data_IF_914172938967
#
_entry.id   IF_914172938967
#
_cell.length_a   1.000
_cell.length_b   1.000
_cell.length_c   1.000
_cell.angle_alpha   90.00
_cell.angle_beta   90.00
_cell.angle_gamma   90.00
#
_symmetry.space_group_name_H-M   'P 1'
#
loop_
_entity.id
_entity.type
_entity.pdbx_description
1 polymer ?
#
# COMPACT_ATOMS: atom_id res chain seq x y z
N UNK A 1 13.99 15.77 -8.95
CA UNK A 1 14.15 14.89 -8.14
C UNK A 1 14.20 13.30 -8.40
N UNK A 2 14.92 12.31 -8.34
CA UNK A 2 14.49 10.88 -8.85
C UNK A 2 13.52 10.29 -7.30
N UNK A 3 12.70 9.50 -7.40
CA UNK A 3 11.80 8.86 -6.44
C UNK A 3 12.08 7.35 -6.85
N UNK A 4 12.41 6.71 -5.55
CA UNK A 4 12.60 5.36 -5.56
C UNK A 4 11.42 4.60 -4.56
N UNK A 5 11.16 3.50 -4.87
CA UNK A 5 10.67 2.90 -3.97
C UNK A 5 11.32 1.34 -3.54
N UNK A 6 11.30 0.91 -2.50
CA UNK A 6 11.93 0.02 -1.86
C UNK A 6 11.06 -1.21 -0.88
N UNK A 7 11.06 -2.01 -2.04
CA UNK A 7 9.63 -2.77 -2.17
C UNK A 7 9.74 -3.71 -0.56
N UNK A 8 9.05 -4.80 -0.25
CA UNK A 8 9.04 -5.89 1.01
C UNK A 8 10.17 -6.30 0.99
N UNK A 9 10.84 -6.65 -0.20
CA UNK A 9 11.97 -7.12 0.04
C UNK A 9 13.30 -6.53 -0.14
N UNK A 10 13.17 -5.48 -0.13
CA UNK A 10 14.84 -4.61 -0.35
C UNK A 10 15.07 -3.99 -1.58
N UNK A 11 13.89 -4.10 -2.32
CA UNK A 11 14.67 -4.05 -3.82
C UNK A 11 14.32 -2.65 -4.42
N UNK A 12 15.27 -2.21 -4.84
CA UNK A 12 14.92 -0.47 -5.31
C UNK A 12 14.28 -0.50 -6.35
N UNK A 13 13.51 0.42 -6.37
CA UNK A 13 13.03 0.22 -7.49
C UNK A 13 12.66 2.01 -8.23
N UNK A 14 12.90 2.70 -9.22
CA UNK A 14 12.93 3.62 -9.45
C UNK A 14 11.09 4.11 -10.23
N UNK A 15 11.14 4.94 -9.31
CA UNK A 15 9.52 5.18 -9.91
C UNK A 15 9.14 6.14 -11.81
N UNK A 16 10.40 6.38 -11.85
CA UNK A 16 9.56 7.11 -13.47
C UNK A 16 10.07 5.41 -14.44
N UNK A 17 10.64 4.30 -13.84
CA UNK A 17 10.77 3.59 -14.61
C UNK A 17 9.33 2.64 -14.41
N UNK A 18 8.03 2.72 -13.75
CA UNK A 18 6.75 2.25 -12.96
C UNK A 18 6.00 2.93 -14.37
N UNK A 19 5.11 1.95 -14.95
CA UNK A 19 4.15 2.53 -15.78
C UNK A 19 2.68 2.66 -14.72
N UNK A 20 2.56 1.49 -13.93
CA UNK A 20 1.08 1.56 -12.92
C UNK A 20 1.67 0.60 -11.80
N UNK A 21 0.70 0.80 -10.57
CA UNK A 21 0.55 -0.67 -9.99
C UNK A 21 -0.46 -0.81 -10.23
N UNK A 22 -0.45 -2.63 -9.75
CA UNK A 22 -1.58 -3.17 -10.03
C UNK A 22 -1.71 -4.46 -8.67
N UNK A 23 -2.67 -4.55 -8.14
CA UNK A 23 -2.94 -5.46 -7.18
C UNK A 23 -3.44 -7.17 -8.13
N UNK A 24 -2.97 -7.96 -7.30
CA UNK A 24 -3.72 -9.04 -7.65
C UNK A 24 -3.42 -10.33 -7.07
N UNK A 25 -4.26 -11.51 -6.94
CA UNK A 25 -4.18 -12.43 -6.16
C UNK A 25 -2.87 -13.70 -6.50
N UNK A 26 -2.16 -13.35 -6.02
CA UNK A 26 -1.07 -14.96 -5.91
C UNK A 26 -1.43 -16.76 -5.61
N UNK A 27 -1.24 -17.23 -6.64
CA UNK A 27 -1.36 -18.67 -6.17
C UNK A 27 -0.01 -19.17 -6.13
N UNK A 28 0.15 -19.81 -4.82
CA UNK A 28 1.48 -20.38 -4.85
C UNK A 28 1.28 -21.92 -4.75
N UNK A 29 2.14 -22.97 -4.72
CA UNK A 29 2.11 -24.42 -4.51
C UNK A 29 1.46 -25.01 -3.50
N UNK A 30 0.70 -26.22 -3.30
CA UNK A 30 0.32 -26.45 -2.15
C UNK A 30 -0.86 -25.61 -1.81
N UNK A 31 -1.72 -25.34 -2.46
CA UNK A 31 -2.80 -24.64 -1.89
C UNK A 31 -2.76 -23.63 -1.15
N UNK A 32 -1.37 -22.84 -1.44
CA UNK A 32 -1.25 -21.14 -0.63
C UNK A 32 -1.73 -20.22 -1.85
N UNK A 33 -2.63 -19.43 -1.12
CA UNK A 33 -3.42 -18.18 -1.94
C UNK A 33 -2.55 -16.86 -0.87
N UNK A 34 -1.65 -15.76 -1.77
CA UNK A 34 -1.83 -14.68 -1.33
C UNK A 34 -2.41 -13.93 -1.95
N UNK A 35 -3.97 -13.07 -1.35
CA UNK A 35 -4.38 -12.71 -2.23
C UNK A 35 -4.69 -11.14 -2.77
N UNK A 36 -3.48 -10.94 -1.93
CA UNK A 36 -3.67 -9.09 -1.53
C UNK A 36 -2.12 -8.71 -2.35
N UNK A 37 -1.43 -9.16 -3.20
CA UNK A 37 -0.21 -8.66 -3.51
C UNK A 37 0.02 -7.38 -4.72
N UNK A 38 0.83 -6.51 -4.35
CA UNK A 38 0.76 -5.39 -4.96
C UNK A 38 2.16 -5.17 -5.88
N UNK A 39 1.94 -5.17 -6.98
CA UNK A 39 3.06 -5.10 -8.20
C UNK A 39 2.96 -3.90 -8.76
N UNK A 40 4.43 -3.43 -9.40
CA UNK A 40 4.99 -2.71 -10.36
C UNK A 40 4.79 -2.94 -11.28
N UNK A 41 4.13 -2.90 -12.31
CA UNK A 41 4.33 -3.05 -13.94
C UNK A 41 5.48 -1.91 -14.91
N UNK A 42 6.46 -2.21 -14.38
CA UNK A 42 7.66 -1.67 -15.32
C UNK A 42 7.56 -1.18 -16.91
N UNK A 43 8.07 -0.15 -17.74
CA UNK A 43 7.78 0.35 -18.53
C UNK A 43 8.31 -1.11 -19.85
N UNK A 44 8.99 -1.73 -19.18
CA UNK A 44 10.04 -2.36 -19.71
C UNK A 44 9.08 -4.14 -20.28
N UNK A 45 8.00 -3.41 -19.44
CA UNK A 45 6.84 -5.57 -19.54
C UNK A 45 6.54 -6.17 -18.03
N UNK A 46 7.97 -5.92 -17.73
CA UNK A 46 8.17 -6.77 -16.08
C UNK A 46 7.69 -6.21 -15.33
N UNK A 47 6.99 -7.04 -14.33
CA UNK A 47 5.79 -7.32 -12.94
C UNK A 47 6.95 -7.37 -12.43
N UNK A 48 7.43 -6.29 -11.05
CA UNK A 48 7.89 -6.38 -9.78
C UNK A 48 6.99 -6.76 -8.66
N UNK A 49 7.08 -7.51 -7.91
CA UNK A 49 5.91 -7.66 -6.65
C UNK A 49 6.77 -6.65 -5.79
N UNK A 50 5.45 -5.40 -5.27
CA UNK A 50 6.06 -4.62 -4.04
C UNK A 50 6.09 -4.80 -2.99
N UNK A 51 4.82 -5.92 -2.39
CA UNK A 51 4.79 -6.39 -1.18
C UNK A 51 3.03 -7.38 -1.34
N UNK A 52 3.24 -8.58 -0.60
CA UNK A 52 2.28 -9.39 -0.49
C UNK A 52 1.74 -8.78 1.29
N UNK A 53 0.19 -8.79 0.90
CA UNK A 53 -0.53 -8.59 1.82
C UNK A 53 -1.77 -9.40 2.70
N UNK A 54 -2.25 -9.87 3.82
CA UNK A 54 -2.79 -10.73 4.30
C UNK A 54 -4.58 -9.93 4.15
N UNK A 55 -4.48 -8.60 4.08
CA UNK A 55 -5.88 -8.17 4.28
C UNK A 55 -6.27 -7.27 2.93
N UNK A 56 -6.83 -6.83 2.33
CA UNK A 56 -7.29 -6.38 1.37
C UNK A 56 -7.35 -4.37 1.56
N UNK A 57 -7.50 -4.52 3.04
CA UNK A 57 -7.25 -2.64 3.50
C UNK A 57 -5.76 -2.58 3.41
N UNK A 58 -5.05 -2.72 4.15
CA UNK A 58 -3.47 -2.69 3.86
C UNK A 58 -3.21 -2.60 2.34
N UNK A 59 -3.48 -3.74 1.95
CA UNK A 59 -3.03 -3.60 -0.27
C UNK A 59 -3.42 -2.45 -0.68
N UNK A 60 -4.86 -1.65 -0.10
CA UNK A 60 -5.72 -0.64 -1.17
C UNK A 60 -5.09 0.54 -0.53
N UNK A 61 -4.91 0.98 0.92
CA UNK A 61 -3.95 1.59 1.65
C UNK A 61 -2.72 1.68 0.62
N UNK A 62 -2.23 0.93 0.57
CA UNK A 62 -0.67 1.08 0.19
C UNK A 62 -0.61 1.64 -1.14
N UNK A 63 -1.66 1.11 -2.29
CA UNK A 63 -2.06 1.56 -3.27
C UNK A 63 -2.22 2.87 -3.52
N UNK A 64 -3.22 3.60 -2.42
CA UNK A 64 -3.18 4.79 -2.54
C UNK A 64 -2.25 5.67 -2.13
N UNK A 65 -1.46 5.23 -1.32
CA UNK A 65 -0.11 6.41 -0.64
C UNK A 65 1.00 6.61 -1.92
N UNK A 66 1.08 5.27 -3.00
CA UNK A 66 1.93 5.11 -3.57
C UNK A 66 1.94 6.33 -4.53
N UNK A 67 0.77 6.73 -5.08
CA UNK A 67 -0.23 7.50 -5.63
C UNK A 67 -0.13 8.73 -5.72
N UNK A 68 -0.07 9.05 -4.31
CA UNK A 68 0.23 10.17 -3.28
C UNK A 68 1.56 10.56 -3.30
N UNK A 69 2.52 9.20 -2.78
CA UNK A 69 4.12 9.24 -3.18
C UNK A 69 4.21 10.21 -4.13
N UNK A 70 3.79 9.73 -5.50
CA UNK A 70 4.31 10.11 -6.75
C UNK A 70 4.46 11.76 -6.85
N UNK A 71 3.97 12.38 -6.21
CA UNK A 71 3.16 13.39 -6.07
C UNK A 71 4.01 14.68 -4.87
N UNK A 72 4.39 13.86 -3.48
CA UNK A 72 4.85 14.13 -3.05
C UNK A 72 6.68 14.74 -3.09
N UNK A 73 7.41 15.21 -2.41
CA UNK A 73 8.40 15.71 -2.51
C UNK A 73 9.67 14.93 -1.96
N UNK A 74 9.37 13.50 -1.07
CA UNK A 74 9.70 12.71 -0.64
C UNK A 74 10.63 11.75 -1.85
N UNK A 75 12.00 11.26 -1.49
CA UNK A 75 12.50 11.07 -2.26
C UNK A 75 12.18 9.10 -2.05
N UNK A 76 12.42 8.78 -1.13
CA UNK A 76 12.15 7.44 -0.68
C UNK A 76 10.84 7.03 -0.27
N UNK A 77 10.11 6.26 -0.67
CA UNK A 77 8.93 5.19 0.01
C UNK A 77 9.38 3.51 0.16
N UNK A 78 9.78 3.69 1.44
CA UNK A 78 10.26 2.26 1.61
C UNK A 78 8.58 1.28 2.65
N UNK A 79 8.89 0.24 1.53
CA UNK A 79 6.89 -0.47 1.55
C UNK A 79 7.23 -1.26 3.09
N UNK A 80 8.13 -1.63 3.54
CA UNK A 80 8.54 -2.02 4.84
C UNK A 80 7.88 -0.82 6.27
N UNK A 81 8.79 0.24 6.36
CA UNK A 81 8.11 1.32 6.97
C UNK A 81 6.98 1.95 6.96
N UNK A 82 5.95 2.06 5.66
CA UNK A 82 4.99 1.83 4.83
C UNK A 82 3.89 1.22 5.76
N UNK A 83 3.99 0.33 5.44
CA UNK A 83 3.03 -1.09 5.88
C UNK A 83 2.77 -1.21 7.68
N UNK A 84 4.24 -1.34 7.91
CA UNK A 84 4.10 -1.06 9.89
C UNK A 84 3.17 0.52 10.34
N UNK A 85 3.49 1.17 9.36
CA UNK A 85 2.53 2.66 10.44
C UNK A 85 0.57 2.11 9.57
N UNK A 86 0.86 1.69 8.68
CA UNK A 86 -0.19 1.33 8.65
C UNK A 86 -1.37 0.21 9.29
N UNK A 87 -0.35 -0.98 9.55
CA UNK A 87 -0.83 -1.76 10.79
C UNK A 87 -1.27 -1.08 11.83
N UNK A 88 -0.48 -0.44 12.43
CA UNK A 88 -0.48 0.36 13.62
C UNK A 88 -2.04 1.10 13.91
N UNK A 89 -2.18 1.68 12.66
CA UNK A 89 -3.01 2.75 12.58
C UNK A 89 -4.54 2.20 13.13
N UNK A 90 -4.14 0.86 11.70
CA UNK A 90 -5.52 -0.06 11.75
C UNK A 90 -5.72 -0.65 12.53
N UNK A 91 -4.70 -1.04 13.56
CA UNK A 91 -5.20 -1.68 15.07
C UNK A 91 -5.84 -0.33 15.99
N UNK A 92 -5.15 0.83 15.91
CA UNK A 92 -5.97 1.56 16.57
C UNK A 92 -7.46 1.84 16.29
N UNK A 93 -7.72 1.69 15.04
CA UNK A 93 -9.01 1.82 14.54
C UNK A 93 -10.32 0.76 14.91
N UNK A 94 -9.22 -0.46 15.11
CA UNK A 94 -10.29 -1.77 15.82
C UNK A 94 -10.36 -1.21 17.52
N UNK A 95 -9.51 -0.88 18.05
CA UNK A 95 -9.69 -0.26 19.36
C UNK A 95 -10.54 0.43 19.29
N UNK A 96 -10.83 1.87 18.98
CA UNK A 96 -11.94 2.59 18.99
C UNK A 96 -13.05 2.19 18.54
N UNK A 97 -13.11 1.35 17.27
CA UNK A 97 -14.51 0.59 16.91
C UNK A 97 -14.93 -0.63 17.95
N UNK A 98 -14.76 -0.47 19.32
CA UNK A 98 -14.94 -1.51 19.94
C UNK A 98 -15.21 -3.16 19.30
N UNK A 99 -14.44 -3.36 18.38
CA UNK A 99 -14.66 -4.68 18.02
C UNK A 99 -15.49 -5.14 16.84
N UNK A 100 -16.56 -3.61 16.74
CA UNK A 100 -17.51 -3.72 15.86
C UNK A 100 -17.16 -3.59 14.19
N UNK A 101 -17.64 -5.03 13.32
CA UNK A 101 -17.11 -4.83 12.45
C UNK A 101 -17.46 -3.89 11.30
N UNK A 102 -18.58 -3.08 11.96
CA UNK A 102 -20.02 -2.06 10.96
C UNK A 102 -19.01 -0.61 11.06
N UNK A 103 -18.83 -0.12 12.28
CA UNK A 103 -17.90 0.99 12.77
C UNK A 103 -16.57 0.56 12.19
N UNK A 104 -16.17 -0.42 11.99
CA UNK A 104 -14.54 -0.17 11.70
C UNK A 104 -14.51 -0.03 10.06
N UNK A 105 -15.46 -0.79 9.46
CA UNK A 105 -16.14 -0.76 8.17
C UNK A 105 -15.87 0.55 7.52
N UNK A 106 -16.85 1.37 8.24
CA UNK A 106 -16.91 3.05 8.34
C UNK A 106 -16.15 3.55 8.36
N UNK A 107 -15.19 3.45 8.96
CA UNK A 107 -13.90 4.17 9.92
C UNK A 107 -13.35 3.88 8.43
N UNK A 108 -12.74 3.00 7.87
CA UNK A 108 -11.77 2.70 6.76
C UNK A 108 -12.03 3.30 5.71
N UNK A 109 -13.32 3.21 5.30
CA UNK A 109 -13.70 3.77 4.07
C UNK A 109 -13.77 5.06 4.46
N UNK A 110 -13.80 5.81 5.03
CA UNK A 110 -13.75 7.29 5.34
C UNK A 110 -12.49 7.79 5.17
N UNK A 111 -11.19 7.10 5.94
CA UNK A 111 -9.95 7.10 5.88
C UNK A 111 -9.32 6.78 4.26
N UNK A 112 -9.73 6.29 3.22
CA UNK A 112 -9.73 5.67 2.28
C UNK A 112 -9.83 6.96 0.88
N UNK A 113 -11.03 7.33 1.52
CA UNK A 113 -12.11 8.76 0.95
C UNK A 113 -11.26 9.60 1.44
N UNK A 114 -10.78 10.41 1.94
CA UNK A 114 -9.93 11.71 3.16
C UNK A 114 -8.22 11.29 2.30
N UNK A 115 -7.99 10.37 2.15
CA UNK A 115 -6.56 9.95 1.06
C UNK A 115 -6.79 9.98 0.11
N UNK A 116 -7.75 9.61 -0.83
CA UNK A 116 -7.72 9.85 -2.17
C UNK A 116 -8.32 11.40 -2.47
N UNK A 117 -9.01 11.86 -1.74
CA UNK A 117 -9.37 13.77 -2.02
C UNK A 117 -8.39 14.30 -1.80
N UNK A 118 -7.32 14.16 -0.64
CA UNK A 118 -6.46 15.03 -0.18
C UNK A 118 -6.75 15.49 1.14
N UNK A 119 -7.75 15.41 1.59
CA UNK A 119 -8.14 15.87 3.07
C UNK A 119 -7.22 15.59 4.20
N UNK A 120 -6.60 14.44 3.58
CA UNK A 120 -5.71 13.78 5.13
C UNK A 120 -4.37 13.75 4.38
N UNK A 121 -2.85 14.89 4.94
CA UNK A 121 -2.39 14.53 4.94
C UNK A 121 -1.74 13.76 5.42
N UNK A 122 -0.69 12.97 4.35
CA UNK A 122 0.44 11.68 4.66
C UNK A 122 1.58 11.75 4.57
N UNK A 123 2.13 11.17 6.04
CA UNK A 123 3.81 11.48 6.34
C UNK A 123 4.29 10.41 5.76
N UNK A 124 5.72 10.66 5.12
CA UNK A 124 5.86 9.24 4.60
C UNK A 124 7.45 9.29 5.25
N UNK A 125 7.50 7.77 5.88
CA UNK A 125 8.91 7.87 6.71
C UNK A 125 10.72 7.90 6.06
#
# INVERSE_FOLDING_TARGET
MEKMIVTEYSRPIMLNKIKEFVQRTMYLAEDKVIPYAVFALLDSGEMVNIGNFDDTDTAEIIRIILDIFAEDKKAVFDVNLEVFGIRNFLEMLRYVSADSDSVYRILINELKQQLKSGELDVSFS
#
